data_IF_784555283689
#
_entry.id   IF_784555283689
#
_cell.length_a   1.000
_cell.length_b   1.000
_cell.length_c   1.000
_cell.angle_alpha   90.00
_cell.angle_beta   90.00
_cell.angle_gamma   90.00
#
_symmetry.space_group_name_H-M   'P 1'
#
loop_
_entity.id
_entity.type
_entity.pdbx_description
1 polymer ?
#
# COMPACT_ATOMS: atom_id res chain seq x y z
N UNK A 1 -2.49 17.39 -52.08
CA UNK A 1 -3.32 18.28 -51.22
C UNK A 1 -4.34 16.81 -50.36
N UNK A 2 -4.56 16.83 -49.08
CA UNK A 2 -4.82 15.40 -48.21
C UNK A 2 -3.25 14.58 -48.50
N UNK A 3 -2.61 14.27 -47.11
CA UNK A 3 -3.20 13.93 -45.98
C UNK A 3 -3.84 13.09 -45.79
N UNK A 4 -4.02 12.20 -45.20
CA UNK A 4 -3.29 11.89 -43.52
C UNK A 4 -2.30 10.12 -43.36
N UNK A 5 -2.10 10.23 -42.52
CA UNK A 5 -0.77 8.77 -42.02
C UNK A 5 -0.73 7.97 -41.63
N UNK A 6 -0.49 6.42 -42.42
CA UNK A 6 -0.42 5.24 -41.57
C UNK A 6 0.87 5.44 -40.65
N UNK A 7 0.93 5.79 -39.40
CA UNK A 7 1.67 5.15 -38.77
C UNK A 7 1.92 3.76 -38.19
N UNK A 8 2.84 2.45 -38.70
CA UNK A 8 3.47 1.22 -38.34
C UNK A 8 4.72 1.70 -37.39
N UNK A 9 4.79 1.24 -36.45
CA UNK A 9 6.00 1.29 -35.57
C UNK A 9 6.23 -0.27 -35.26
N UNK A 10 7.57 -0.81 -35.26
CA UNK A 10 8.00 -2.35 -35.64
C UNK A 10 8.41 -1.95 -33.71
N UNK A 11 8.44 -3.37 -33.31
CA UNK A 11 9.00 -3.80 -31.83
C UNK A 11 10.85 -3.96 -32.57
N UNK A 12 11.57 -4.28 -31.60
CA UNK A 12 12.77 -4.61 -31.29
C UNK A 12 13.70 -3.35 -31.98
N UNK A 13 13.90 -2.59 -30.91
CA UNK A 13 15.75 -2.62 -30.63
C UNK A 13 15.42 -1.30 -29.26
N UNK A 14 15.73 -1.96 -27.99
CA UNK A 14 16.24 -1.13 -26.82
C UNK A 14 16.11 -1.90 -25.23
N UNK A 15 16.59 -3.51 -25.95
CA UNK A 15 16.74 -4.54 -24.82
C UNK A 15 18.20 -4.66 -24.15
N UNK A 16 19.23 -3.93 -24.75
CA UNK A 16 20.66 -4.27 -24.73
C UNK A 16 21.95 -2.57 -23.87
N UNK A 17 21.20 -1.58 -23.13
CA UNK A 17 21.81 -0.65 -22.76
C UNK A 17 21.48 -0.35 -21.37
N UNK A 18 20.63 -0.69 -20.39
CA UNK A 18 20.50 -0.34 -18.98
C UNK A 18 20.52 -1.70 -18.27
N UNK A 19 21.38 -2.37 -18.63
CA UNK A 19 22.19 -3.93 -17.65
C UNK A 19 23.07 -3.25 -16.90
N UNK A 20 23.90 -2.00 -16.62
CA UNK A 20 24.51 -1.63 -15.40
C UNK A 20 23.80 -0.26 -15.01
N UNK A 21 23.81 -0.11 -13.41
CA UNK A 21 23.33 0.82 -12.98
C UNK A 21 21.88 0.83 -12.16
N UNK A 22 21.24 -0.50 -11.60
CA UNK A 22 20.19 -0.29 -10.90
C UNK A 22 20.58 -1.20 -9.25
N UNK A 23 21.71 -0.83 -8.97
CA UNK A 23 21.80 -1.34 -7.03
C UNK A 23 21.66 -0.25 -6.49
N UNK A 24 21.41 -0.23 -5.32
CA UNK A 24 21.30 0.89 -4.26
C UNK A 24 20.23 2.18 -5.13
N UNK A 25 19.30 2.53 -3.89
CA UNK A 25 18.08 3.83 -3.79
C UNK A 25 16.86 4.13 -4.78
N UNK A 26 16.18 2.50 -4.68
CA UNK A 26 14.90 2.97 -5.04
C UNK A 26 13.96 2.91 -4.47
N UNK A 27 14.12 2.88 -3.43
CA UNK A 27 12.92 3.21 -2.02
C UNK A 27 12.03 4.22 -2.06
N UNK A 28 11.84 4.88 -2.96
CA UNK A 28 10.58 6.28 -3.05
C UNK A 28 10.35 6.34 -4.69
N UNK A 29 10.19 4.66 -5.16
CA UNK A 29 9.60 5.23 -6.23
C UNK A 29 8.03 5.67 -6.09
N UNK A 30 8.30 6.99 -6.12
CA UNK A 30 6.81 8.02 -6.42
C UNK A 30 5.60 7.00 -7.30
N UNK A 31 5.24 5.71 -6.79
CA UNK A 31 4.22 5.37 -8.07
C UNK A 31 3.42 6.31 -8.17
N UNK A 32 2.81 7.01 -9.19
CA UNK A 32 1.70 8.33 -9.37
C UNK A 32 1.01 7.83 -8.85
N UNK A 33 0.31 7.57 -7.83
CA UNK A 33 -1.42 7.72 -7.62
C UNK A 33 -2.16 8.64 -8.36
N UNK A 34 -1.72 9.71 -8.92
CA UNK A 34 -2.37 11.11 -9.35
C UNK A 34 -2.66 10.44 -10.82
N UNK A 35 -2.79 8.99 -11.33
CA UNK A 35 -3.57 8.68 -12.19
C UNK A 35 -4.27 7.36 -11.76
N UNK A 36 -4.42 6.83 -11.02
CA UNK A 36 -5.62 6.57 -10.84
C UNK A 36 -6.69 6.41 -10.67
N UNK A 37 -7.76 5.80 -11.04
CA UNK A 37 -9.41 6.24 -11.16
C UNK A 37 -9.58 6.18 -9.57
N UNK A 38 -10.77 7.19 -9.90
CA UNK A 38 -11.18 7.76 -8.06
C UNK A 38 -12.51 6.75 -7.93
N UNK A 39 -12.94 5.98 -8.71
CA UNK A 39 -13.78 4.89 -8.69
C UNK A 39 -13.91 3.55 -8.09
N UNK A 40 -14.44 2.46 -7.83
CA UNK A 40 -13.87 1.33 -7.52
C UNK A 40 -14.30 0.49 -9.06
N UNK A 41 -15.30 1.18 -9.77
CA UNK A 41 -15.77 0.03 -10.88
C UNK A 41 -14.43 0.43 -12.01
N UNK A 42 -13.87 1.53 -12.42
CA UNK A 42 -12.69 1.98 -13.18
C UNK A 42 -11.99 1.05 -12.48
N UNK A 43 -11.37 0.78 -11.39
CA UNK A 43 -9.90 0.63 -10.52
C UNK A 43 -10.29 -1.24 -10.82
N UNK A 44 -11.58 -1.48 -10.39
CA UNK A 44 -11.87 -3.34 -11.26
C UNK A 44 -11.58 -3.52 -12.51
N UNK A 45 -12.08 -2.45 -13.51
CA UNK A 45 -11.75 -2.79 -14.69
C UNK A 45 -10.60 -2.76 -14.96
N UNK A 46 -9.43 -2.21 -14.59
CA UNK A 46 -8.04 -1.74 -14.46
C UNK A 46 -7.37 -3.43 -14.76
N UNK A 47 -7.93 -4.25 -13.34
CA UNK A 47 -7.32 -5.00 -13.11
C UNK A 47 -7.58 -5.98 -14.48
N UNK A 48 -8.83 -6.04 -14.70
CA UNK A 48 -9.78 -7.21 -15.75
C UNK A 48 -9.04 -6.59 -16.98
N UNK A 49 -8.80 -5.79 -17.62
CA UNK A 49 -8.69 -5.59 -18.96
C UNK A 49 -7.24 -4.81 -19.48
N UNK A 50 -6.85 -4.38 -18.75
CA UNK A 50 -5.77 -3.81 -19.01
C UNK A 50 -4.41 -4.29 -18.35
N UNK A 51 -2.99 -4.46 -19.36
CA UNK A 51 -1.95 -5.35 -19.26
C UNK A 51 -1.47 -4.10 -18.13
N UNK A 52 -1.59 -4.15 -16.69
CA UNK A 52 -1.12 -3.27 -15.52
C UNK A 52 0.73 -3.82 -15.34
N UNK A 53 1.48 -3.17 -15.04
CA UNK A 53 2.69 -3.39 -14.61
C UNK A 53 2.32 -4.08 -12.47
N UNK A 54 3.72 -4.61 -12.40
CA UNK A 54 3.15 -5.04 -10.97
C UNK A 54 3.20 -4.53 -10.11
N UNK A 55 3.67 -3.01 -9.84
CA UNK A 55 3.25 -2.58 -9.34
C UNK A 55 2.12 -1.26 -8.97
N UNK A 56 1.52 -1.04 -10.60
CA UNK A 56 0.38 -0.70 -10.86
C UNK A 56 -0.69 -1.41 -10.00
N UNK A 57 -0.82 -2.91 -9.95
CA UNK A 57 -1.51 -3.56 -9.83
C UNK A 57 -1.70 -3.51 -7.81
N UNK A 58 -0.87 -3.51 -7.39
CA UNK A 58 -0.17 -2.92 -6.07
C UNK A 58 -0.77 -1.76 -5.30
N UNK A 59 -0.95 -1.23 -5.91
CA UNK A 59 -1.01 0.21 -6.19
C UNK A 59 -2.85 0.29 -5.98
N UNK A 60 -3.33 -0.10 -7.46
CA UNK A 60 -5.19 -0.81 -7.31
C UNK A 60 -5.75 -1.90 -6.49
N UNK A 61 -5.07 -2.39 -5.89
CA UNK A 61 -5.28 -3.40 -4.70
C UNK A 61 -4.95 -2.49 -3.63
N UNK A 62 -4.12 -1.59 -3.01
CA UNK A 62 -4.27 -0.58 -1.90
C UNK A 62 -5.63 0.27 -2.20
N UNK A 63 -5.71 0.77 -3.05
CA UNK A 63 -6.88 2.04 -3.25
C UNK A 63 -8.60 1.36 -3.32
N UNK A 64 -8.38 0.10 -4.04
CA UNK A 64 -9.75 -0.92 -3.61
C UNK A 64 -10.08 -1.37 -2.35
N UNK A 65 -9.38 -2.11 -1.72
CA UNK A 65 -8.89 -2.63 -0.39
C UNK A 65 -9.54 -0.64 0.84
N UNK A 66 -8.58 0.34 0.58
CA UNK A 66 -9.08 1.54 1.08
C UNK A 66 -10.51 2.21 0.95
N UNK A 67 -10.69 1.73 -0.16
CA UNK A 67 -12.33 2.32 -0.76
C UNK A 67 -13.40 1.42 0.16
N UNK A 68 -13.18 0.12 -0.24
CA UNK A 68 -14.13 -1.02 0.57
C UNK A 68 -14.23 -0.95 2.23
N UNK A 69 -13.52 -0.44 2.62
CA UNK A 69 -12.76 -0.46 4.30
C UNK A 69 -14.18 -0.05 5.12
N UNK A 70 -15.04 1.05 4.51
CA UNK A 70 -16.42 0.99 5.14
C UNK A 70 -16.94 0.27 4.82
N UNK A 71 -17.65 -0.49 3.60
CA UNK A 71 -19.09 -0.47 3.05
C UNK A 71 -18.85 -2.17 2.86
N UNK A 72 -17.49 -2.38 2.86
CA UNK A 72 -17.51 -4.05 2.04
C UNK A 72 -16.19 -4.86 2.77
N UNK A 73 -16.39 -4.87 4.35
CA UNK A 73 -14.99 -5.05 4.64
C UNK A 73 -14.27 -6.16 4.68
N UNK A 74 -15.47 -7.49 3.92
CA UNK A 74 -14.83 -8.56 3.20
C UNK A 74 -14.05 -8.69 1.82
N UNK A 75 -14.35 -7.60 1.20
CA UNK A 75 -13.99 -7.06 -0.12
C UNK A 75 -12.23 -6.54 0.29
N UNK A 76 -12.34 -5.60 0.86
CA UNK A 76 -11.54 -4.96 1.77
C UNK A 76 -10.04 -5.78 2.10
N UNK A 77 -10.72 -6.79 2.50
CA UNK A 77 -9.77 -8.06 3.37
C UNK A 77 -9.11 -8.42 2.35
N UNK A 78 -10.07 -8.89 1.10
CA UNK A 78 -9.72 -10.05 0.13
C UNK A 78 -8.50 -9.09 -0.78
N UNK A 79 -8.56 -7.70 -1.00
CA UNK A 79 -7.86 -7.08 -1.92
C UNK A 79 -6.44 -6.57 -1.17
N UNK A 80 -6.95 -6.87 0.34
CA UNK A 80 -5.40 -6.37 1.58
C UNK A 80 -4.16 -7.73 1.17
N UNK A 81 -5.31 -8.92 1.29
CA UNK A 81 -4.45 -10.50 1.15
C UNK A 81 -3.96 -9.92 -0.34
N UNK A 82 -4.35 -10.09 -1.15
CA UNK A 82 -3.96 -10.22 -2.73
C UNK A 82 -2.78 -9.24 -2.80
N UNK A 83 -2.51 -7.95 -2.18
CA UNK A 83 -1.89 -6.70 -2.05
C UNK A 83 -0.35 -7.46 -1.05
N UNK A 84 -0.74 -7.99 0.29
CA UNK A 84 0.30 -8.64 0.99
C UNK A 84 1.40 -9.69 0.04
N UNK A 85 0.66 -10.64 -0.62
CA UNK A 85 0.89 -11.80 -1.23
C UNK A 85 1.89 -11.58 -2.36
N UNK A 86 1.22 -10.43 -3.26
CA UNK A 86 1.98 -10.25 -4.27
C UNK A 86 3.16 -9.40 -3.98
N UNK A 87 3.10 -8.61 -2.86
CA UNK A 87 4.26 -7.20 -2.14
C UNK A 87 5.37 -8.36 -2.11
N UNK A 88 4.77 -9.52 -1.48
CA UNK A 88 5.57 -10.78 -0.81
C UNK A 88 6.74 -11.45 -2.20
N UNK A 89 6.17 -11.60 -2.71
CA UNK A 89 6.66 -12.20 -4.24
C UNK A 89 7.41 -11.25 -4.69
N UNK A 90 7.16 -9.91 -4.80
CA UNK A 90 7.93 -8.94 -5.44
C UNK A 90 8.87 -8.71 -4.77
N UNK A 91 8.87 -9.11 -3.17
CA UNK A 91 9.95 -8.19 -2.09
C UNK A 91 9.44 -6.80 -2.08
N UNK A 92 8.51 -6.52 -2.55
CA UNK A 92 8.27 -4.46 -2.14
C UNK A 92 7.72 -4.58 -0.85
N UNK A 93 9.02 -3.87 0.04
CA UNK A 93 8.87 -3.39 1.62
C UNK A 93 7.45 -2.37 1.78
N UNK A 94 7.52 -1.67 0.67
CA UNK A 94 6.71 -0.29 0.68
C UNK A 94 5.04 -0.84 0.60
N UNK A 95 4.86 -1.86 -0.39
CA UNK A 95 3.55 -2.15 -0.44
C UNK A 95 3.02 -3.57 0.31
N UNK A 96 3.91 -3.85 1.08
CA UNK A 96 3.97 -4.96 2.19
C UNK A 96 3.50 -4.30 3.59
N UNK A 97 4.33 -2.95 3.55
CA UNK A 97 4.17 -2.34 5.05
C UNK A 97 3.06 -1.49 4.66
N UNK A 98 2.03 -0.92 3.40
CA UNK A 98 0.69 -0.45 3.37
C UNK A 98 -0.51 -1.58 3.30
N UNK A 99 -0.21 -2.63 2.87
CA UNK A 99 -0.90 -4.14 3.31
C UNK A 99 -0.94 -4.18 4.57
N UNK A 100 0.14 -4.37 5.54
CA UNK A 100 0.17 -4.87 6.74
C UNK A 100 -0.88 -3.72 7.60
N UNK A 101 -0.38 -2.37 7.08
CA UNK A 101 -1.64 -0.97 7.85
C UNK A 101 -2.97 -1.38 7.61
N UNK A 102 -2.95 -1.97 6.31
CA UNK A 102 -4.64 -1.70 5.92
C UNK A 102 -5.62 -3.09 6.35
N UNK A 103 -4.86 -3.96 7.00
CA UNK A 103 -4.64 -5.52 7.55
C UNK A 103 -5.31 -4.88 9.07
N UNK A 104 -4.03 -4.03 9.99
CA UNK A 104 -4.57 -3.46 10.95
C UNK A 104 -5.99 -2.90 10.95
N UNK A 105 -6.26 -2.10 9.83
CA UNK A 105 -7.25 -0.74 9.88
C UNK A 105 -8.67 -1.95 10.05
N UNK A 106 -8.69 -3.19 9.22
CA UNK A 106 -9.73 -4.03 8.91
C UNK A 106 -9.89 -4.71 10.24
N UNK A 107 -9.04 -5.15 10.57
CA UNK A 107 -9.02 -5.82 12.15
C UNK A 107 -9.44 -5.04 13.02
N UNK A 108 -9.03 -3.56 13.22
CA UNK A 108 -9.57 -2.78 14.36
C UNK A 108 -11.43 -2.24 14.01
N UNK A 109 -11.90 -2.24 12.84
CA UNK A 109 -13.43 -2.14 12.34
C UNK A 109 -13.84 -3.59 12.54
N UNK A 110 -13.46 -4.61 12.30
CA UNK A 110 -13.87 -5.98 12.74
C UNK A 110 -13.93 -6.03 14.20
N UNK A 111 -13.23 -5.28 15.09
CA UNK A 111 -13.28 -5.85 16.62
C UNK A 111 -12.20 -6.31 16.55
N UNK A 112 -11.72 -6.76 15.98
CA UNK A 112 -9.90 -7.65 16.26
C UNK A 112 -8.64 -6.99 16.56
N UNK A 113 -8.86 -6.43 17.48
CA UNK A 113 -7.97 -5.71 18.61
C UNK A 113 -6.77 -6.27 18.58
N UNK A 114 -6.80 -7.43 18.76
CA UNK A 114 -5.66 -7.91 19.15
C UNK A 114 -4.86 -8.31 17.74
N UNK A 115 -5.44 -8.76 16.65
CA UNK A 115 -4.48 -9.05 15.33
C UNK A 115 -4.34 -7.68 14.44
N UNK A 116 -5.07 -6.62 14.84
CA UNK A 116 -4.91 -5.36 14.12
C UNK A 116 -3.65 -4.59 14.53
N UNK A 117 -3.69 -5.07 16.16
CA UNK A 117 -2.22 -4.67 16.59
C UNK A 117 -1.07 -5.07 16.22
N UNK A 118 -1.13 -6.69 16.23
CA UNK A 118 -0.15 -7.81 15.24
C UNK A 118 0.43 -6.61 13.92
N UNK A 119 -0.60 -6.27 13.41
CA UNK A 119 -0.55 -6.44 11.84
C UNK A 119 0.28 -4.62 11.75
N UNK A 120 -0.08 -3.73 12.59
CA UNK A 120 0.12 -2.18 12.85
C UNK A 120 1.58 -2.35 13.33
N UNK A 121 1.97 -3.17 14.12
CA UNK A 121 3.61 -3.54 15.01
C UNK A 121 4.30 -4.07 13.30
N UNK A 122 3.81 -5.09 12.58
CA UNK A 122 4.69 -5.26 11.33
C UNK A 122 4.82 -4.12 10.33
N UNK A 123 3.72 -3.30 10.05
CA UNK A 123 3.67 -2.25 9.55
C UNK A 123 4.65 -1.08 9.94
N UNK A 124 4.69 -0.69 11.35
CA UNK A 124 5.16 0.19 11.80
C UNK A 124 7.14 -0.19 11.81
N UNK A 125 7.42 -1.16 11.85
CA UNK A 125 9.15 -1.87 11.54
C UNK A 125 9.36 -1.96 10.35
N UNK A 126 8.29 -1.88 8.95
CA UNK A 126 8.79 -1.73 8.17
C UNK A 126 8.85 -0.43 7.34
N UNK A 127 7.88 0.40 8.00
CA UNK A 127 8.02 1.87 7.63
C UNK A 127 9.01 2.77 8.37
N UNK A 128 9.72 2.30 9.73
CA UNK A 128 10.79 2.40 10.49
C UNK A 128 11.93 2.20 9.66
N UNK A 129 12.31 0.69 8.65
CA UNK A 129 13.23 0.61 7.94
C UNK A 129 13.21 1.31 6.24
N UNK A 130 12.01 1.62 6.08
CA UNK A 130 11.95 2.50 4.67
C UNK A 130 12.30 4.02 4.99
N UNK A 131 12.50 4.85 6.33
CA UNK A 131 12.38 5.99 6.51
C UNK A 131 11.34 6.87 6.63
N UNK A 132 10.50 5.99 6.34
CA UNK A 132 8.85 6.78 6.14
C UNK A 132 8.03 7.29 7.65
N UNK A 133 8.42 7.89 8.21
CA UNK A 133 8.43 8.59 9.18
C UNK A 133 6.51 8.57 9.42
N UNK A 134 6.19 9.35 8.69
CA UNK A 134 4.67 9.70 8.37
C UNK A 134 3.78 8.53 9.08
N UNK A 135 3.92 7.67 7.65
CA UNK A 135 3.52 6.47 8.37
C UNK A 135 3.70 5.50 9.30
N UNK A 136 4.98 5.68 9.80
CA UNK A 136 5.41 5.11 11.16
C UNK A 136 4.57 5.67 12.45
N UNK A 137 4.43 6.60 12.17
CA UNK A 137 3.83 7.79 13.32
C UNK A 137 2.02 7.30 13.27
N UNK A 138 1.51 7.12 12.05
CA UNK A 138 0.06 6.33 11.99
C UNK A 138 -0.06 4.70 12.13
N UNK A 139 1.01 4.29 12.02
CA UNK A 139 0.53 2.92 12.81
C UNK A 139 0.65 2.91 14.23
N UNK A 140 1.56 3.70 14.80
CA UNK A 140 1.73 3.78 16.21
C UNK A 140 0.59 4.40 16.62
N UNK A 141 0.23 5.53 16.63
CA UNK A 141 -0.91 6.14 16.60
C UNK A 141 -2.35 4.96 16.64
N UNK A 142 -2.52 3.85 15.27
CA UNK A 142 -3.63 3.72 15.75
C UNK A 142 -3.52 2.41 16.46
N UNK A 143 -1.98 2.32 16.86
CA UNK A 143 -1.92 0.66 17.88
C UNK A 143 -1.94 1.68 19.44
N UNK A 144 -1.65 2.79 19.36
CA UNK A 144 -2.35 3.49 20.84
C UNK A 144 -3.63 3.51 20.94
N UNK A 145 -4.74 4.03 20.30
CA UNK A 145 -5.89 4.41 19.76
C UNK A 145 -6.59 3.31 20.26
N UNK A 146 -6.44 2.07 19.83
CA UNK A 146 -6.36 0.63 20.29
C UNK A 146 -6.28 0.06 21.75
N UNK A 147 -4.86 0.38 21.83
CA UNK A 147 -4.76 0.22 23.75
C UNK A 147 -5.42 0.96 24.95
N UNK A 148 -5.81 2.53 24.09
CA UNK A 148 -6.17 3.33 24.97
C UNK A 148 -7.95 2.47 25.18
N UNK A 149 -8.60 2.40 24.46
CA UNK A 149 -9.90 1.64 24.06
C UNK A 149 -10.16 0.73 24.83
N UNK A 150 -9.12 -0.20 24.78
CA UNK A 150 -8.81 -1.83 25.30
C UNK A 150 -8.63 -2.28 26.77
N UNK A 151 -7.65 -1.24 26.98
CA UNK A 151 -6.61 -1.91 28.31
C UNK A 151 -6.12 0.00 29.01
N UNK A 152 -6.83 0.91 28.75
CA UNK A 152 -6.74 2.12 29.03
C UNK A 152 -5.20 2.99 28.97
N UNK A 153 -5.48 4.15 29.98
CA UNK A 153 -4.09 5.28 29.33
C UNK A 153 -2.58 4.67 29.22
N UNK A 154 -2.36 3.32 30.68
CA UNK A 154 -0.65 3.42 30.46
C UNK A 154 0.17 2.66 29.37
N UNK A 155 -0.70 1.83 28.95
CA UNK A 155 -0.65 0.76 27.72
C UNK A 155 -0.74 1.58 26.41
N UNK A 156 -1.27 2.62 26.19
CA UNK A 156 -1.52 3.11 24.97
C UNK A 156 -0.16 4.28 24.93
N UNK A 157 0.00 4.91 25.52
CA UNK A 157 0.77 6.40 26.48
C UNK A 157 2.05 6.05 25.41
N UNK A 158 2.83 5.84 25.56
CA UNK A 158 4.21 5.16 25.01
C UNK A 158 4.02 5.37 23.74
N UNK A 159 3.15 4.52 22.72
CA UNK A 159 2.94 4.30 21.20
C UNK A 159 2.44 5.74 20.72
N UNK A 160 1.38 6.60 21.36
CA UNK A 160 1.03 8.01 21.22
C UNK A 160 2.26 9.12 21.08
N UNK A 161 2.93 8.96 22.29
CA UNK A 161 4.38 9.76 22.80
C UNK A 161 5.42 9.64 21.73
N UNK A 162 5.19 8.35 21.09
CA UNK A 162 6.90 8.05 19.66
C UNK A 162 5.74 9.00 18.83
N UNK A 163 4.86 8.61 18.36
CA UNK A 163 3.60 9.18 17.40
C UNK A 163 3.84 10.59 17.16
N UNK A 164 3.67 11.07 18.57
CA UNK A 164 3.64 12.69 18.37
C UNK A 164 4.79 13.42 18.44
N UNK A 165 6.22 12.57 18.89
CA UNK A 165 7.36 13.37 18.53
C UNK A 165 7.91 13.37 16.61
N UNK A 166 6.93 12.44 15.63
CA UNK A 166 7.72 12.53 14.48
C UNK A 166 6.75 13.51 14.17
N UNK A 167 5.35 13.69 13.98
CA UNK A 167 4.76 15.03 13.67
C UNK A 167 4.89 15.99 14.54
#
# INVERSE_FOLDING_TARGET
>A
MKHLFKYSRPYLLHCFVYCVLMCSCADKEIINSKELPDDIHSLENLLENDPLEVDQKMAVYYELSKKHRTDHLELADSYTDKLISLSEQVKSKYFLARGHYMKGMIGKEKGNYQQAVNHYIISSDLFDKLNDELWNADALNNIGDIFYNIQGYDLALPYLQKASTIY
#
